data_IF_227468027548
#
_entry.id   IF_227468027548
#
_cell.length_a   1.000
_cell.length_b   1.000
_cell.length_c   1.000
_cell.angle_alpha   90.00
_cell.angle_beta   90.00
_cell.angle_gamma   90.00
#
_symmetry.space_group_name_H-M   'P 1'
#
loop_
_entity.id
_entity.type
_entity.pdbx_description
1 polymer ?
#
# COMPACT_ATOMS: atom_id res chain seq x y z
N UNK A 1 25.48 -15.68 -9.90
CA UNK A 1 25.78 -16.21 -8.79
C UNK A 1 24.80 -15.81 -8.11
N UNK A 2 24.29 -16.51 -7.12
CA UNK A 2 23.65 -15.42 -5.98
C UNK A 2 24.20 -15.03 -4.84
N UNK A 3 24.17 -13.91 -4.49
CA UNK A 3 24.74 -12.89 -3.66
C UNK A 3 23.93 -13.59 -2.36
N UNK A 4 24.18 -13.80 -1.07
CA UNK A 4 24.17 -13.69 0.02
C UNK A 4 24.26 -12.80 0.82
N UNK A 5 25.01 -11.34 0.18
CA UNK A 5 24.84 -10.55 0.88
C UNK A 5 24.84 -9.21 -0.28
N UNK A 6 24.58 -7.88 0.52
CA UNK A 6 23.98 -6.74 -0.22
C UNK A 6 25.36 -6.52 -0.97
N UNK A 7 24.98 -6.61 -2.57
CA UNK A 7 25.74 -6.11 -4.07
C UNK A 7 25.39 -5.06 -4.89
N UNK A 8 26.08 -4.30 -5.13
CA UNK A 8 26.36 -3.39 -6.00
C UNK A 8 26.31 -3.67 -7.71
N UNK A 9 25.36 -3.79 -8.16
CA UNK A 9 25.77 -4.25 -9.78
C UNK A 9 24.37 -4.17 -10.82
N UNK A 10 24.36 -4.12 -11.63
CA UNK A 10 23.49 -3.50 -12.74
C UNK A 10 23.10 -5.04 -13.63
N UNK A 11 23.66 -6.19 -13.15
CA UNK A 11 23.11 -7.70 -13.78
C UNK A 11 22.15 -8.18 -12.66
N UNK A 12 20.85 -7.92 -12.73
CA UNK A 12 19.31 -8.21 -11.52
C UNK A 12 18.43 -8.99 -12.58
N UNK A 13 18.13 -10.18 -11.78
CA UNK A 13 16.99 -10.83 -12.29
C UNK A 13 15.59 -10.40 -11.35
N UNK A 14 14.77 -9.21 -11.60
CA UNK A 14 13.55 -9.15 -10.95
C UNK A 14 12.47 -10.25 -11.02
N UNK A 15 11.85 -11.11 -9.72
CA UNK A 15 10.92 -11.28 -9.70
C UNK A 15 10.44 -12.93 -10.78
N UNK A 16 10.92 -12.58 -11.85
CA UNK A 16 10.62 -13.49 -12.56
C UNK A 16 11.62 -13.73 -13.97
N UNK A 17 12.26 -14.57 -14.32
CA UNK A 17 13.38 -14.78 -15.67
C UNK A 17 13.36 -13.97 -16.54
N UNK A 18 11.37 -13.33 -17.17
CA UNK A 18 11.82 -12.62 -17.88
C UNK A 18 12.51 -11.27 -17.63
N UNK A 19 12.33 -10.71 -16.54
CA UNK A 19 13.01 -9.31 -15.71
C UNK A 19 14.56 -9.33 -15.66
N UNK A 20 15.29 -9.43 -16.67
CA UNK A 20 17.17 -9.58 -16.59
C UNK A 20 17.37 -8.19 -17.05
N UNK A 21 18.20 -7.65 -16.05
CA UNK A 21 18.59 -6.21 -16.61
C UNK A 21 20.12 -6.13 -17.13
N UNK A 22 20.11 -6.07 -18.69
CA UNK A 22 21.48 -6.43 -18.86
C UNK A 22 22.01 -5.14 -19.31
N UNK A 23 21.38 -3.73 -19.50
CA UNK A 23 22.31 -2.63 -19.50
C UNK A 23 21.66 -1.67 -18.17
N UNK A 24 22.64 -0.70 -18.50
CA UNK A 24 22.54 0.37 -17.38
C UNK A 24 20.83 1.27 -17.40
N UNK A 25 20.62 1.35 -18.08
CA UNK A 25 19.18 1.70 -18.90
C UNK A 25 18.36 1.17 -18.03
N UNK A 26 18.11 -0.28 -18.61
CA UNK A 26 17.20 -1.71 -18.05
C UNK A 26 17.26 -1.77 -16.52
N UNK A 27 18.53 -1.80 -16.05
CA UNK A 27 19.03 -1.35 -15.01
C UNK A 27 17.56 -0.44 -13.97
N UNK A 28 18.27 1.50 -14.51
CA UNK A 28 17.79 2.33 -13.97
C UNK A 28 15.99 2.25 -13.72
N UNK A 29 15.65 1.94 -15.11
CA UNK A 29 14.30 1.56 -15.40
C UNK A 29 13.31 0.77 -14.29
N UNK A 30 13.97 -0.44 -14.09
CA UNK A 30 14.17 -1.46 -13.06
C UNK A 30 13.72 -0.58 -11.76
N UNK A 31 14.49 0.49 -11.56
CA UNK A 31 15.09 1.10 -10.21
C UNK A 31 13.73 1.82 -9.69
N UNK A 32 13.34 2.60 -10.80
CA UNK A 32 11.85 3.62 -11.18
C UNK A 32 10.86 2.46 -10.94
N UNK A 33 10.60 1.71 -11.47
CA UNK A 33 9.37 0.29 -11.30
C UNK A 33 9.70 0.12 -10.35
N UNK A 34 10.45 -0.28 -9.54
CA UNK A 34 10.19 -0.71 -7.90
C UNK A 34 9.88 0.53 -6.93
N UNK A 35 10.69 1.75 -7.38
CA UNK A 35 9.69 2.71 -6.21
C UNK A 35 8.59 3.45 -6.93
N UNK A 36 8.12 3.00 -7.98
CA UNK A 36 6.43 3.68 -8.20
C UNK A 36 5.15 2.30 -7.50
N UNK A 37 6.11 1.29 -7.78
CA UNK A 37 5.47 -0.21 -6.78
C UNK A 37 5.36 0.34 -5.38
N UNK A 38 6.71 0.51 -4.83
CA UNK A 38 6.30 1.32 -3.85
C UNK A 38 5.91 2.06 -3.18
N UNK A 39 5.51 2.95 -3.66
CA UNK A 39 5.09 4.35 -3.69
C UNK A 39 3.33 3.89 -3.80
N UNK A 40 2.95 3.00 -4.82
CA UNK A 40 1.69 2.46 -5.03
C UNK A 40 0.95 1.44 -4.06
N UNK A 41 2.04 1.02 -3.42
CA UNK A 41 1.80 -0.24 -2.13
C UNK A 41 1.42 1.09 -1.04
N UNK A 42 2.00 1.65 -0.59
CA UNK A 42 1.63 2.20 0.40
C UNK A 42 0.03 3.16 0.08
N UNK A 43 0.15 3.64 -1.19
CA UNK A 43 -1.13 4.09 -1.33
C UNK A 43 -2.53 3.56 -1.54
N UNK A 44 -2.66 2.27 -1.91
CA UNK A 44 -3.55 1.24 -1.80
C UNK A 44 -3.55 0.61 -0.24
N UNK A 45 -2.62 1.34 0.45
CA UNK A 45 -2.87 0.94 2.06
C UNK A 45 -3.77 2.13 2.82
N UNK A 46 -3.58 3.51 2.43
CA UNK A 46 -4.01 4.29 2.79
C UNK A 46 -5.63 4.12 1.98
N UNK A 47 -6.03 3.83 1.31
CA UNK A 47 -7.38 3.83 0.98
C UNK A 47 -7.71 2.54 1.10
N UNK A 48 -7.08 1.52 1.61
CA UNK A 48 -8.27 0.56 2.51
C UNK A 48 -8.15 1.04 3.91
N UNK A 49 -7.37 2.15 4.50
CA UNK A 49 -8.01 2.47 5.84
C UNK A 49 -8.84 3.80 5.83
N UNK A 50 -8.67 4.68 4.64
CA UNK A 50 -10.22 5.11 4.34
C UNK A 50 -11.34 4.54 3.98
N UNK A 51 -11.33 3.73 3.42
CA UNK A 51 -12.48 2.78 3.23
C UNK A 51 -12.93 2.38 4.49
N UNK A 52 -12.58 1.43 5.31
CA UNK A 52 -12.35 1.23 6.85
C UNK A 52 -12.77 2.24 7.70
N UNK A 53 -12.63 3.54 7.62
CA UNK A 53 -13.06 4.64 8.26
C UNK A 53 -14.77 4.86 7.81
N UNK A 54 -14.49 5.27 6.43
CA UNK A 54 -16.13 5.55 5.90
C UNK A 54 -17.48 4.70 5.94
N UNK A 55 -17.05 3.23 6.01
CA UNK A 55 -17.55 2.28 6.43
C UNK A 55 -17.67 1.92 7.63
N UNK A 56 -17.13 2.76 8.86
CA UNK A 56 -17.40 3.09 10.18
C UNK A 56 -18.32 3.86 10.50
N UNK A 57 -18.52 4.66 9.61
CA UNK A 57 -19.98 6.10 10.01
C UNK A 57 -20.77 5.37 9.82
N UNK A 58 -21.47 4.14 10.00
CA UNK A 58 -23.05 3.74 9.99
C UNK A 58 -22.74 3.27 11.41
N UNK A 59 -22.87 3.58 12.08
CA UNK A 59 -22.25 3.13 13.82
C UNK A 59 -22.47 4.12 14.67
N UNK A 60 -22.84 5.29 14.58
CA UNK A 60 -23.47 5.78 16.01
C UNK A 60 -24.80 4.81 16.55
N UNK A 61 -23.97 4.08 17.54
CA UNK A 61 -25.19 4.20 18.95
C UNK A 61 -23.69 4.07 19.82
N UNK A 62 -24.37 4.98 20.81
CA UNK A 62 -23.81 4.89 22.08
C UNK A 62 -24.39 4.34 23.36
N UNK A 63 -24.50 2.77 23.24
CA UNK A 63 -25.47 2.00 24.23
C UNK A 63 -24.03 0.84 24.31
N UNK A 64 -23.94 0.34 25.78
CA UNK A 64 -23.53 -1.28 25.57
C UNK A 64 -24.65 -2.07 26.01
N UNK A 65 -24.73 -3.00 25.38
CA UNK A 65 -25.92 -3.67 25.10
C UNK A 65 -25.48 -5.22 24.79
N UNK A 66 -24.46 -6.19 25.07
CA UNK A 66 -24.68 -7.29 24.52
C UNK A 66 -25.85 -7.89 23.57
N UNK A 67 -25.24 -7.97 22.23
CA UNK A 67 -26.20 -8.18 21.02
C UNK A 67 -25.43 -9.92 20.51
N UNK A 68 -25.52 -11.14 20.91
CA UNK A 68 -25.60 -11.88 19.76
C UNK A 68 -26.33 -11.77 18.29
N UNK A 69 -25.54 -11.53 17.08
CA UNK A 69 -26.62 -11.57 15.70
C UNK A 69 -26.32 -13.06 15.59
N UNK A 70 -27.32 -13.76 15.54
CA UNK A 70 -27.55 -15.28 15.53
C UNK A 70 -28.30 -14.81 14.34
N UNK A 71 -27.40 -15.30 12.99
CA UNK A 71 -28.31 -15.45 11.48
C UNK A 71 -29.17 -14.18 11.15
N UNK A 72 -27.66 -13.74 11.03
CA UNK A 72 -28.40 -12.63 9.53
C UNK A 72 -27.66 -12.84 8.50
N UNK A 73 -28.85 -12.93 7.42
CA UNK A 73 -28.54 -13.88 6.14
C UNK A 73 -28.29 -13.21 5.25
N UNK A 74 -27.11 -13.62 4.65
CA UNK A 74 -25.91 -12.45 4.10
C UNK A 74 -26.35 -11.73 3.01
N UNK A 75 -26.92 -10.33 2.68
CA UNK A 75 -26.84 -9.62 2.00
C UNK A 75 -25.33 -9.51 1.72
N UNK A 76 -24.11 -10.07 0.92
CA UNK A 76 -22.65 -9.29 1.37
C UNK A 76 -23.06 -7.91 0.38
N UNK A 77 -22.51 -6.84 1.41
CA UNK A 77 -22.36 -5.50 1.23
C UNK A 77 -21.55 -5.80 -0.16
N UNK A 78 -21.78 -5.02 -1.44
CA UNK A 78 -20.54 -4.82 -2.66
C UNK A 78 -19.38 -3.80 -1.64
N UNK A 79 -19.29 -3.32 -0.81
CA UNK A 79 -18.51 -2.72 0.33
C UNK A 79 -17.50 -3.60 0.88
N UNK A 80 -18.52 -5.28 1.24
CA UNK A 80 -17.13 -5.96 2.07
C UNK A 80 -16.64 -6.60 1.35
N UNK A 81 -17.02 -6.85 -0.53
CA UNK A 81 -16.38 -7.94 -1.65
C UNK A 81 -15.13 -7.16 -1.74
N UNK A 82 -15.26 -5.38 -2.26
CA UNK A 82 -14.04 -4.47 -2.30
C UNK A 82 -13.25 -3.99 -1.44
N UNK A 83 -13.68 -4.16 -0.12
CA UNK A 83 -12.91 -4.38 1.16
C UNK A 83 -11.74 -5.54 0.83
N UNK A 84 -12.51 -6.50 0.65
CA UNK A 84 -11.53 -7.75 0.83
C UNK A 84 -10.57 -8.22 -0.95
N UNK A 85 -11.07 -7.59 -1.37
CA UNK A 85 -9.92 -7.78 -2.88
C UNK A 85 -9.22 -6.53 -2.82
N UNK A 86 -9.56 -5.38 -2.13
CA UNK A 86 -8.77 -4.51 -2.09
C UNK A 86 -7.38 -5.03 -0.90
N UNK A 87 -7.54 -5.70 -0.26
CA UNK A 87 -6.79 -6.30 0.95
C UNK A 87 -6.05 -7.21 0.09
N UNK A 88 -6.67 -8.19 -0.92
CA UNK A 88 -5.77 -9.40 -1.39
C UNK A 88 -4.26 -8.63 -2.56
N UNK A 89 -4.91 -7.48 -2.93
CA UNK A 89 -4.50 -7.03 -4.25
C UNK A 89 -3.31 -5.95 -3.25
N UNK A 90 -3.46 -5.55 -2.05
CA UNK A 90 -2.56 -5.08 -1.41
C UNK A 90 -1.14 -6.50 -0.85
N UNK A 91 -1.80 -7.34 -0.13
CA UNK A 91 -1.08 -7.82 0.31
C UNK A 91 -0.35 -8.95 -0.65
N UNK A 92 -0.67 -8.87 -1.95
CA UNK A 92 -0.16 -9.79 -2.84
C UNK A 92 1.23 -8.33 -3.50
N UNK A 93 1.07 -7.29 -3.64
CA UNK A 93 1.89 -6.20 -3.82
C UNK A 93 3.26 -6.23 -2.69
N UNK A 94 2.91 -6.68 -1.50
CA UNK A 94 3.82 -6.58 -0.43
C UNK A 94 4.50 -7.76 -0.48
N UNK A 95 4.32 -8.92 -0.46
CA UNK A 95 4.83 -10.03 -1.28
C UNK A 95 5.59 -9.70 -2.17
N UNK A 96 5.81 -8.90 -3.37
CA UNK A 96 6.21 -9.07 -4.11
C UNK A 96 7.03 -7.86 -4.11
N UNK A 97 6.95 -7.08 -3.08
CA UNK A 97 8.06 -5.98 -2.84
C UNK A 97 8.73 -7.17 -1.94
N UNK A 98 8.72 -7.69 -0.92
CA UNK A 98 9.60 -8.70 -0.29
C UNK A 98 10.54 -9.63 -0.93
N UNK A 99 9.59 -10.42 -2.17
CA UNK A 99 10.47 -11.03 -3.46
C UNK A 99 11.61 -9.79 -3.85
N UNK A 100 11.36 -8.97 -4.24
CA UNK A 100 12.07 -8.03 -4.59
C UNK A 100 13.38 -7.69 -4.26
N UNK A 101 13.18 -7.35 -2.45
CA UNK A 101 14.29 -7.29 -1.69
C UNK A 101 15.48 -8.15 -1.32
N UNK A 102 14.38 -9.89 -1.48
CA UNK A 102 15.53 -11.18 -1.42
C UNK A 102 16.50 -11.39 -2.58
N UNK A 103 16.52 -9.92 -3.54
CA UNK A 103 17.55 -10.28 -4.56
C UNK A 103 18.98 -9.44 -4.19
N UNK A 104 19.00 -9.15 -2.66
CA UNK A 104 20.14 -8.76 -2.46
C UNK A 104 20.93 -7.66 -2.91
N UNK A 105 19.85 -6.69 -3.85
CA UNK A 105 20.64 -5.76 -5.07
C UNK A 105 20.52 -4.34 -4.56
N UNK A 106 21.66 -3.45 -3.72
CA UNK A 106 21.71 -2.39 -3.08
C UNK A 106 20.83 -1.45 -3.48
N UNK A 107 20.95 -1.32 -4.95
CA UNK A 107 20.16 -0.04 -5.67
C UNK A 107 18.30 -0.83 -5.50
N UNK A 108 18.12 -1.77 -5.95
CA UNK A 108 16.73 -2.29 -5.52
C UNK A 108 16.46 -2.32 -4.40
N UNK A 109 17.05 -2.37 -3.19
CA UNK A 109 16.68 -2.15 -1.83
C UNK A 109 16.54 -0.91 -1.49
N UNK A 110 17.45 0.19 -2.12
CA UNK A 110 17.66 1.67 -1.67
C UNK A 110 16.15 1.96 -2.48
N UNK A 111 15.97 1.82 -3.59
CA UNK A 111 14.86 1.95 -4.74
C UNK A 111 13.44 2.21 -3.82
N UNK A 112 13.43 0.51 -3.09
CA UNK A 112 12.24 0.06 -2.07
C UNK A 112 12.00 1.38 -1.13
N UNK A 113 13.02 1.37 -0.97
CA UNK A 113 12.69 1.97 1.15
C UNK A 113 12.36 3.46 0.45
N UNK A 114 13.23 4.34 -0.43
CA UNK A 114 12.88 5.75 -0.50
C UNK A 114 11.11 5.45 -1.33
N UNK A 115 10.88 4.71 -1.84
CA UNK A 115 9.46 4.94 -2.48
C UNK A 115 8.72 4.62 -1.54
N UNK A 116 9.08 3.58 -0.07
CA UNK A 116 7.85 3.19 0.79
C UNK A 116 7.95 4.85 1.49
N UNK A 117 9.06 5.41 2.12
CA UNK A 117 9.45 6.27 2.63
C UNK A 117 8.57 7.96 2.20
N UNK A 118 8.71 7.71 0.51
CA UNK A 118 7.76 8.82 -0.18
C UNK A 118 6.38 8.70 -0.13
N UNK A 119 6.14 7.72 -0.02
CA UNK A 119 4.50 7.09 -0.37
C UNK A 119 3.82 7.28 0.42
N UNK A 120 4.69 7.37 1.89
CA UNK A 120 4.02 7.28 3.56
C UNK A 120 3.87 8.72 3.30
N UNK A 121 5.43 9.50 2.98
CA UNK A 121 5.25 11.20 3.00
C UNK A 121 3.90 11.54 2.28
N UNK A 122 3.49 11.82 1.03
CA UNK A 122 3.03 11.79 0.45
C UNK A 122 1.38 11.66 0.94
N UNK A 123 1.27 10.63 1.59
CA UNK A 123 -0.66 10.33 1.72
C UNK A 123 -0.89 10.68 3.14
N UNK A 124 0.71 10.72 3.93
CA UNK A 124 0.20 11.42 5.33
C UNK A 124 -0.07 12.95 5.39
N UNK A 125 0.85 13.66 4.23
CA UNK A 125 0.05 14.96 4.14
C UNK A 125 -1.04 15.43 3.64
N UNK A 126 -1.74 14.54 2.31
CA UNK A 126 -2.82 14.64 2.30
C UNK A 126 -3.67 14.42 3.36
N UNK A 127 -3.64 13.51 4.21
CA UNK A 127 -4.40 13.61 5.62
C UNK A 127 -4.50 14.32 6.80
N UNK A 128 -3.51 15.42 6.90
CA UNK A 128 -3.35 16.33 7.42
C UNK A 128 -3.83 17.99 6.71
N UNK A 129 -4.05 17.71 5.46
CA UNK A 129 -4.73 18.74 4.70
C UNK A 129 -6.03 18.51 4.47
N UNK A 130 -6.69 17.32 4.56
CA UNK A 130 -8.14 16.64 4.27
C UNK A 130 -8.30 16.80 5.66
N UNK A 131 -8.01 16.67 6.93
CA UNK A 131 -8.68 17.03 8.02
C UNK A 131 -8.58 18.37 8.21
N UNK A 132 -7.72 18.99 7.83
CA UNK A 132 -7.71 20.83 7.87
C UNK A 132 -9.29 21.47 7.19
N UNK A 133 -9.60 20.67 5.81
CA UNK A 133 -10.40 21.31 4.68
C UNK A 133 -11.55 21.04 5.53
N UNK A 134 -11.94 19.55 6.51
CA UNK A 134 -12.87 19.60 7.37
C UNK A 134 -13.21 19.61 8.06
N UNK A 135 -12.65 20.27 8.89
CA UNK A 135 -12.48 21.34 10.32
C UNK A 135 -12.87 22.53 9.93
N UNK A 136 -11.92 22.95 8.85
CA UNK A 136 -13.00 24.71 8.34
C UNK A 136 -14.22 24.42 7.84
N UNK A 137 -14.50 23.41 7.36
CA UNK A 137 -15.89 23.35 6.87
C UNK A 137 -16.90 22.68 8.02
N UNK A 138 -16.63 22.34 9.43
CA UNK A 138 -17.42 21.97 10.54
C UNK A 138 -17.86 23.64 11.31
N UNK A 139 -17.01 24.08 11.24
CA UNK A 139 -16.97 25.66 12.14
C UNK A 139 -17.50 26.48 11.65
N UNK A 140 -18.11 26.27 10.08
CA UNK A 140 -19.30 27.46 9.37
C UNK A 140 -20.51 27.05 9.78
N UNK A 141 -21.10 27.39 10.79
CA UNK A 141 -22.24 27.53 11.97
C UNK A 141 -21.82 27.40 12.77
N UNK A 142 -21.83 28.81 13.86
CA UNK A 142 -22.25 29.92 14.74
C UNK A 142 -22.81 31.00 14.24
#
# INVERSE_FOLDING_TARGET
MMHMTLYWGKNVTLLFDSWKTNSWTSYLLSLIACFIIATFYQYLENLRIRLKFFSGEGRTTPVPEIRTPLLGLNKVSRNKVVESVLFGVNSAIGYLLMLAIMSFNGGVFLAIVVGLTFGYFLFRSQGDEEAAVVVDNSCACA
#
